data_IF_650522800174
#
_entry.id   IF_650522800174
#
_cell.length_a   1.000
_cell.length_b   1.000
_cell.length_c   1.000
_cell.angle_alpha   90.00
_cell.angle_beta   90.00
_cell.angle_gamma   90.00
#
_symmetry.space_group_name_H-M   'P 1'
#
loop_
_entity.id
_entity.type
_entity.pdbx_description
1 polymer ?
#
# COMPACT_ATOMS: atom_id res chain seq x y z
N UNK A 1 8.22 3.14 20.42
CA UNK A 1 7.41 2.40 20.01
C UNK A 1 7.76 1.80 18.68
N UNK A 2 7.36 0.36 18.63
CA UNK A 2 7.60 -0.25 17.25
C UNK A 2 6.31 -0.09 16.18
N UNK A 3 7.00 0.21 14.90
CA UNK A 3 5.83 0.60 13.90
C UNK A 3 5.28 -0.59 13.43
N UNK A 4 3.91 -0.27 13.43
CA UNK A 4 2.73 -0.99 12.94
C UNK A 4 2.63 -1.01 11.25
N UNK A 5 2.06 -2.45 10.74
CA UNK A 5 1.41 -2.00 9.25
C UNK A 5 0.70 -1.16 9.42
N UNK A 6 -0.56 -0.73 9.90
CA UNK A 6 -1.07 0.47 9.83
C UNK A 6 -1.03 1.97 10.16
N UNK A 7 0.26 1.88 10.64
CA UNK A 7 1.22 2.90 10.58
C UNK A 7 1.49 3.27 9.29
N UNK A 8 1.95 2.27 8.70
CA UNK A 8 2.91 2.56 7.47
C UNK A 8 1.32 3.03 6.33
N UNK A 9 0.34 2.29 6.72
CA UNK A 9 -0.41 2.82 5.75
C UNK A 9 -1.18 4.62 5.74
N UNK A 10 -1.20 4.79 7.08
CA UNK A 10 -1.30 6.01 7.27
C UNK A 10 -0.24 6.53 7.18
N UNK A 11 0.76 6.50 7.09
CA UNK A 11 1.97 7.28 6.49
C UNK A 11 2.06 7.92 5.17
N UNK A 12 1.70 6.44 4.30
CA UNK A 12 1.17 6.57 3.01
C UNK A 12 0.08 7.60 2.44
N UNK A 13 -1.04 7.61 3.33
CA UNK A 13 -2.01 8.34 3.61
C UNK A 13 -2.07 9.68 3.60
N UNK A 14 -1.35 9.84 4.42
CA UNK A 14 -0.65 11.83 5.10
C UNK A 14 0.13 11.75 3.66
N UNK A 15 1.38 11.40 3.22
CA UNK A 15 2.13 11.63 2.62
C UNK A 15 1.81 11.85 1.41
N UNK A 16 0.86 11.46 0.60
CA UNK A 16 -0.23 11.42 -0.46
C UNK A 16 -0.05 9.79 -1.27
N UNK A 17 -0.98 9.19 -1.66
CA UNK A 17 -0.63 8.23 -2.44
C UNK A 17 -0.33 8.25 -4.03
N UNK A 18 0.36 7.21 -4.25
CA UNK A 18 0.77 7.81 -5.77
C UNK A 18 2.75 7.52 -5.52
N UNK A 19 2.99 8.32 -6.52
CA UNK A 19 4.47 8.64 -6.49
C UNK A 19 5.31 8.38 -5.84
N UNK A 20 5.68 7.96 -4.67
CA UNK A 20 6.55 8.32 -3.36
C UNK A 20 8.09 7.68 -3.58
N UNK A 21 8.95 8.59 -3.04
CA UNK A 21 10.28 7.95 -2.95
C UNK A 21 10.11 7.36 -1.77
N UNK A 22 10.63 5.98 -1.44
CA UNK A 22 10.69 5.49 -0.55
C UNK A 22 11.63 6.38 0.83
N UNK A 23 12.54 6.85 0.84
CA UNK A 23 13.09 7.49 1.76
C UNK A 23 12.36 8.57 2.20
N UNK A 24 11.69 9.47 1.68
CA UNK A 24 10.34 9.96 2.53
C UNK A 24 9.81 9.08 3.47
N UNK A 25 9.09 8.27 3.38
CA UNK A 25 8.52 7.27 3.80
C UNK A 25 9.26 7.10 5.12
N UNK A 26 10.49 6.81 5.21
CA UNK A 26 11.54 6.23 6.18
C UNK A 26 11.75 7.59 6.90
N UNK A 27 11.64 8.55 6.68
CA UNK A 27 12.02 9.89 7.37
C UNK A 27 10.54 10.38 8.22
N UNK A 28 9.73 9.87 7.25
CA UNK A 28 8.09 10.51 7.67
C UNK A 28 7.80 9.25 9.28
N UNK A 29 8.32 8.43 8.76
CA UNK A 29 7.60 7.42 10.33
C UNK A 29 8.71 6.83 11.32
N UNK A 30 10.26 7.62 11.02
CA UNK A 30 11.39 7.17 11.55
C UNK A 30 11.50 5.91 11.93
N UNK A 31 11.05 5.01 10.93
CA UNK A 31 12.35 3.60 10.64
C UNK A 31 13.15 3.31 9.91
N UNK A 32 14.10 2.06 10.20
CA UNK A 32 14.55 1.66 9.06
C UNK A 32 14.36 1.01 7.86
N UNK A 33 14.95 0.81 7.39
CA UNK A 33 14.63 -0.26 5.45
C UNK A 33 14.37 -1.20 5.81
N UNK A 34 15.13 -1.86 6.69
CA UNK A 34 14.82 -3.19 7.15
C UNK A 34 13.39 -3.38 7.63
N UNK A 35 12.66 -2.52 8.83
CA UNK A 35 11.50 -2.19 9.13
C UNK A 35 10.57 -2.29 8.13
N UNK A 36 10.71 -1.21 7.44
CA UNK A 36 10.07 -0.45 5.76
C UNK A 36 9.37 -1.79 5.16
N UNK A 37 10.72 -3.23 4.82
CA UNK A 37 10.96 -3.87 4.15
C UNK A 37 9.77 -4.97 4.45
N UNK A 38 10.15 -5.05 6.03
CA UNK A 38 8.76 -6.12 6.50
C UNK A 38 7.23 -5.47 6.69
N UNK A 39 7.16 -4.23 6.86
CA UNK A 39 5.89 -3.93 6.95
C UNK A 39 5.22 -3.62 5.52
N UNK A 40 6.11 -3.64 4.35
CA UNK A 40 5.73 -3.59 3.27
C UNK A 40 4.99 -4.66 2.82
N UNK A 41 6.17 -5.54 3.02
CA UNK A 41 5.62 -7.05 2.77
C UNK A 41 4.46 -7.50 3.05
N UNK A 42 4.25 -7.25 4.04
CA UNK A 42 2.90 -8.21 5.48
C UNK A 42 1.47 -7.23 4.77
N UNK A 43 1.94 -6.00 4.09
CA UNK A 43 0.84 -5.52 3.67
C UNK A 43 0.44 -5.61 2.22
N UNK A 44 1.43 -6.06 1.41
CA UNK A 44 1.11 -6.36 0.15
C UNK A 44 0.51 -7.86 -0.17
N UNK A 45 0.95 -8.94 1.10
CA UNK A 45 0.98 -10.59 1.31
C UNK A 45 -0.90 -10.11 1.64
N UNK A 46 -0.78 -9.34 2.47
CA UNK A 46 -2.78 -8.79 2.90
C UNK A 46 -3.58 -8.24 1.74
N UNK A 47 -2.99 -8.32 0.39
CA UNK A 47 -3.70 -7.53 -0.51
C UNK A 47 -3.83 -5.83 -0.17
N UNK A 48 -3.45 -5.29 1.06
CA UNK A 48 -3.75 -3.62 1.35
C UNK A 48 -2.90 -2.67 0.97
N UNK A 49 -2.15 -3.38 0.42
CA UNK A 49 -1.13 -1.98 -0.31
C UNK A 49 -0.37 -2.84 -2.00
N UNK A 50 -0.76 -1.67 -2.64
CA UNK A 50 -0.16 -2.31 -4.46
C UNK A 50 1.11 -1.34 -4.71
N UNK A 51 2.16 -2.34 -4.69
CA UNK A 51 3.56 -1.35 -5.08
C UNK A 51 3.88 -1.19 -6.41
N UNK A 52 3.70 -0.79 -7.06
CA UNK A 52 4.01 -0.61 -8.72
C UNK A 52 5.70 0.12 -8.76
N UNK A 53 6.27 -0.50 -9.85
CA UNK A 53 8.00 0.42 -10.08
C UNK A 53 7.92 0.98 -11.35
N UNK A 54 7.36 2.10 -11.46
CA UNK A 54 7.37 2.95 -12.80
C UNK A 54 8.85 3.87 -12.56
N UNK A 55 9.65 2.70 -13.23
CA UNK A 55 11.22 3.46 -13.43
C UNK A 55 12.28 4.40 -12.29
N UNK A 56 11.80 4.74 -11.51
CA UNK A 56 12.48 5.82 -10.47
C UNK A 56 11.97 5.67 -9.00
N UNK A 57 10.34 5.76 -9.18
CA UNK A 57 10.02 5.57 -7.86
C UNK A 57 9.23 4.68 -7.77
N UNK A 58 8.59 4.25 -6.42
CA UNK A 58 7.58 2.99 -6.30
C UNK A 58 5.98 3.89 -6.36
N UNK A 59 5.45 3.58 -6.90
CA UNK A 59 3.78 3.88 -6.65
C UNK A 59 3.20 3.23 -6.24
N UNK A 60 2.63 4.28 -4.83
CA UNK A 60 2.06 3.15 -3.94
C UNK A 60 1.26 3.62 -3.17
N UNK A 61 0.09 2.32 -3.59
CA UNK A 61 -1.76 2.45 -3.92
C UNK A 61 -2.73 1.64 -2.41
N UNK A 62 -2.81 2.47 -1.41
CA UNK A 62 -3.57 1.93 -0.63
C UNK A 62 -5.02 1.00 -0.98
N UNK A 63 -4.90 -0.48 -1.13
CA UNK A 63 -6.55 -0.70 -1.56
C UNK A 63 -7.55 -0.57 -0.32
N UNK A 64 -8.86 -0.15 -0.49
CA UNK A 64 -9.75 0.07 0.16
C UNK A 64 -10.01 -1.43 0.43
N UNK A 65 -9.69 -2.06 1.48
CA UNK A 65 -10.15 -3.35 2.02
C UNK A 65 -11.66 -3.04 2.71
N UNK A 66 -12.37 -2.67 2.23
CA UNK A 66 -13.34 -2.82 2.49
C UNK A 66 -14.37 -4.54 2.25
N UNK A 67 -13.51 -5.05 3.39
CA UNK A 67 -14.48 -6.12 3.78
C UNK A 67 -16.18 -5.76 3.27
N UNK A 68 -16.22 -6.27 2.34
CA UNK A 68 -17.60 -6.62 1.48
C UNK A 68 -17.73 -5.66 -0.14
N UNK A 69 -17.00 -5.94 -0.89
CA UNK A 69 -18.21 -6.49 -1.90
C UNK A 69 -18.44 -7.65 -2.93
N UNK A 70 -18.40 -9.05 -3.00
CA UNK A 70 -19.94 -9.31 -3.29
C UNK A 70 -19.12 -9.81 -4.98
N UNK A 71 -18.90 -10.53 -5.68
CA UNK A 71 -19.23 -11.38 -6.85
C UNK A 71 -20.08 -10.54 -7.59
N UNK A 72 -19.30 -9.46 -8.33
CA UNK A 72 -19.69 -8.89 -9.76
C UNK A 72 -19.23 -10.23 -10.47
N UNK A 73 -20.08 -11.52 -10.43
CA UNK A 73 -20.41 -11.99 -11.83
C UNK A 73 -21.59 -11.00 -12.87
N UNK A 74 -20.89 -10.31 -13.85
CA UNK A 74 -21.80 -10.27 -14.91
C UNK A 74 -21.58 -11.02 -16.25
N UNK A 75 -21.84 -12.04 -16.12
CA UNK A 75 -21.81 -12.77 -17.10
C UNK A 75 -23.14 -11.76 -18.18
N UNK A 76 -22.00 -11.92 -19.79
CA UNK A 76 -22.62 -12.04 -20.92
C UNK A 76 -24.91 -11.61 -21.02
N UNK A 77 -24.53 -10.70 -21.71
CA UNK A 77 -26.38 -10.78 -22.54
C UNK A 77 -25.83 -10.06 -23.81
N UNK A 78 -25.68 -10.83 -25.19
CA UNK A 78 -26.34 -10.57 -26.27
C UNK A 78 -27.35 -9.58 -26.28
N UNK A 79 -27.82 -8.71 -27.38
CA UNK A 79 -28.75 -8.23 -27.79
C UNK A 79 -28.48 -7.39 -28.89
#
# INVERSE_FOLDING_TARGET
MKATPDDLLNAIRDLGQGELAEHHILRHMGISHGQFCQLRKILVEACRLIVTHPNRRAHYLITATTAQDTKSNINNTRG
#
